data_IF_513095912172
#
_entry.id   IF_513095912172
#
_cell.length_a   1.000
_cell.length_b   1.000
_cell.length_c   1.000
_cell.angle_alpha   90.00
_cell.angle_beta   90.00
_cell.angle_gamma   90.00
#
_symmetry.space_group_name_H-M   'P 1'
#
loop_
_entity.id
_entity.type
_entity.pdbx_description
1 polymer ?
#
# COMPACT_ATOMS: atom_id res chain seq x y z
N UNK A 1 -1.24 -25.17 -17.58
CA UNK A 1 -1.81 -23.40 -17.98
C UNK A 1 -3.78 -23.36 -17.27
N UNK A 2 -3.35 -22.82 -16.24
CA UNK A 2 -4.30 -23.34 -15.50
C UNK A 2 -6.02 -22.52 -15.77
N UNK A 3 -6.92 -22.93 -15.36
CA UNK A 3 -8.10 -23.00 -15.57
C UNK A 3 -8.63 -21.78 -14.45
N UNK A 4 -7.54 -20.77 -13.59
CA UNK A 4 -8.19 -20.29 -12.46
C UNK A 4 -8.22 -18.81 -13.15
N UNK A 5 -8.33 -18.50 -14.29
CA UNK A 5 -8.31 -17.16 -14.98
C UNK A 5 -10.30 -17.23 -14.99
N UNK A 6 -10.87 -18.40 -15.08
CA UNK A 6 -12.35 -18.35 -15.89
C UNK A 6 -13.28 -18.87 -14.22
N UNK A 7 -12.38 -18.81 -12.89
CA UNK A 7 -13.52 -19.04 -11.64
C UNK A 7 -13.61 -17.89 -11.26
N UNK A 8 -15.01 -17.48 -10.91
CA UNK A 8 -15.56 -16.86 -10.24
C UNK A 8 -15.27 -16.33 -8.75
N UNK A 9 -14.65 -16.14 -7.94
CA UNK A 9 -13.75 -16.42 -6.60
C UNK A 9 -13.08 -15.34 -6.08
N UNK A 10 -12.93 -14.84 -4.80
CA UNK A 10 -12.06 -13.77 -4.26
C UNK A 10 -10.53 -14.20 -4.15
N UNK A 11 -9.70 -13.88 -5.30
CA UNK A 11 -8.49 -14.81 -5.23
C UNK A 11 -7.46 -13.09 -4.78
N UNK A 12 -7.91 -11.96 -3.87
CA UNK A 12 -7.23 -11.18 -3.72
C UNK A 12 -6.65 -12.01 -2.57
N UNK A 13 -5.40 -11.63 -2.15
CA UNK A 13 -4.72 -12.06 -0.62
C UNK A 13 -3.99 -11.02 -0.15
N UNK A 14 -3.99 -10.94 0.88
CA UNK A 14 -3.25 -9.78 2.05
C UNK A 14 -2.13 -10.16 2.42
N UNK A 15 -1.05 -9.46 2.15
CA UNK A 15 0.34 -10.45 3.00
C UNK A 15 0.72 -8.80 3.66
N UNK A 16 0.81 -9.58 5.34
CA UNK A 16 2.00 -8.71 5.88
C UNK A 16 3.26 -8.41 5.43
N UNK A 17 3.39 -6.61 5.24
CA UNK A 17 4.82 -6.34 4.30
C UNK A 17 5.49 -5.41 6.14
N UNK A 18 6.58 -6.53 6.73
CA UNK A 18 7.59 -5.66 7.51
C UNK A 18 8.72 -5.02 7.01
N UNK A 19 8.23 -4.29 6.99
CA UNK A 19 9.81 -2.63 6.57
C UNK A 19 10.16 -2.10 7.72
N UNK A 20 11.65 -1.89 7.72
CA UNK A 20 12.55 -1.43 8.69
C UNK A 20 12.84 -0.16 8.10
N UNK A 21 12.84 1.33 8.48
CA UNK A 21 13.21 2.53 7.48
C UNK A 21 14.46 3.31 7.87
N UNK A 22 15.75 2.64 7.19
CA UNK A 22 16.73 2.69 7.76
C UNK A 22 17.16 4.13 8.20
N UNK A 23 17.68 4.56 9.14
CA UNK A 23 17.89 5.70 9.42
C UNK A 23 19.50 6.81 9.06
N UNK A 24 19.84 5.86 8.24
CA UNK A 24 21.27 6.44 7.12
C UNK A 24 21.16 5.03 6.33
N UNK A 25 21.97 6.23 5.26
CA UNK A 25 22.31 5.47 4.02
C UNK A 25 21.30 5.64 3.15
N UNK A 26 21.85 5.29 1.44
CA UNK A 26 21.04 5.19 0.35
C UNK A 26 19.84 4.72 0.30
N UNK A 27 19.20 5.79 -0.26
CA UNK A 27 17.26 5.32 -0.46
C UNK A 27 17.07 4.13 -1.56
N UNK A 28 17.71 3.84 -2.39
CA UNK A 28 18.18 3.32 -3.74
C UNK A 28 18.62 1.98 -3.14
N UNK A 29 19.31 2.02 -2.38
CA UNK A 29 19.82 -0.01 -1.60
C UNK A 29 18.93 0.09 -0.85
N UNK A 30 18.17 1.01 -0.25
CA UNK A 30 17.24 0.48 0.96
C UNK A 30 15.97 0.05 -0.04
N UNK A 31 15.62 0.66 -1.10
CA UNK A 31 14.78 0.22 -1.35
C UNK A 31 14.78 -1.16 -2.49
N UNK A 32 15.88 -1.17 -3.15
CA UNK A 32 16.50 -2.49 -3.69
C UNK A 32 16.01 -3.78 -2.62
N UNK A 33 16.80 -3.64 -1.24
CA UNK A 33 16.74 -3.99 -0.61
C UNK A 33 14.97 -4.50 0.04
N UNK A 34 14.49 -3.62 0.03
CA UNK A 34 12.55 -3.98 0.02
C UNK A 34 12.21 -4.23 -0.80
N UNK A 35 12.56 -4.68 -2.42
CA UNK A 35 12.15 -5.24 -3.27
C UNK A 35 12.32 -7.06 -3.03
N UNK A 36 13.74 -7.04 -2.71
CA UNK A 36 13.96 -8.29 -2.39
C UNK A 36 12.83 -9.24 -1.20
N UNK A 37 13.18 -8.55 -0.54
CA UNK A 37 11.68 -8.69 0.28
C UNK A 37 10.52 -9.25 0.02
N UNK A 38 9.87 -8.37 -0.44
CA UNK A 38 9.10 -7.93 -1.61
C UNK A 38 8.98 -9.36 -2.24
N UNK A 39 9.74 -9.88 -2.83
CA UNK A 39 9.65 -11.18 -3.99
C UNK A 39 9.96 -12.29 -3.24
N UNK A 40 10.58 -12.37 -2.14
CA UNK A 40 10.66 -13.37 -0.55
C UNK A 40 9.11 -14.01 -0.58
N UNK A 41 8.04 -13.02 0.36
CA UNK A 41 6.52 -13.03 0.81
C UNK A 41 5.90 -12.96 -0.68
N UNK A 42 5.91 -12.78 -2.19
CA UNK A 42 5.53 -13.38 -3.24
C UNK A 42 5.38 -15.24 -3.21
N UNK A 43 6.80 -15.46 -3.18
CA UNK A 43 6.60 -16.85 -3.18
C UNK A 43 6.11 -17.23 -2.40
N UNK A 44 5.46 -17.10 -1.56
CA UNK A 44 4.25 -17.82 -0.08
C UNK A 44 2.68 -16.86 -0.08
N UNK A 45 2.62 -15.91 -1.68
CA UNK A 45 1.14 -15.87 -1.39
C UNK A 45 -0.27 -16.86 -1.18
N UNK A 46 0.16 -17.88 -1.53
CA UNK A 46 -0.75 -18.61 -1.35
C UNK A 46 -1.55 -18.62 0.16
N UNK A 47 -0.42 -18.59 1.21
CA UNK A 47 -0.91 -18.61 2.34
C UNK A 47 -2.03 -17.71 2.58
N UNK A 48 -3.33 -17.99 3.63
CA UNK A 48 -3.90 -16.82 3.77
C UNK A 48 -3.32 -16.43 4.61
N UNK A 49 -4.42 -14.68 4.74
CA UNK A 49 -3.92 -14.14 5.70
C UNK A 49 -4.26 -14.29 7.20
N UNK A 50 -5.72 -15.39 7.73
CA UNK A 50 -5.85 -15.48 8.74
C UNK A 50 -4.80 -16.42 9.42
N UNK A 51 -4.21 -17.17 8.49
CA UNK A 51 -3.15 -18.38 9.14
C UNK A 51 -1.64 -17.47 9.34
N UNK A 52 -1.44 -16.30 8.94
CA UNK A 52 -0.91 -15.85 8.73
C UNK A 52 -0.85 -15.03 10.65
N UNK A 53 -2.36 -14.27 10.97
CA UNK A 53 -2.55 -13.91 11.96
C UNK A 53 -2.09 -14.73 12.93
N UNK A 54 -2.88 -15.94 13.37
CA UNK A 54 -3.23 -17.60 13.89
C UNK A 54 -1.29 -17.68 14.36
N UNK A 55 -0.28 -17.52 13.56
CA UNK A 55 1.15 -18.10 13.80
C UNK A 55 1.75 -16.50 14.48
N UNK A 56 1.08 -15.30 14.48
CA UNK A 56 2.08 -14.20 14.77
C UNK A 56 1.65 -14.19 16.13
N UNK A 57 1.80 -15.09 16.57
CA UNK A 57 1.61 -14.89 18.33
C UNK A 57 1.23 -13.53 19.22
N UNK A 58 0.82 -12.71 18.62
CA UNK A 58 0.21 -11.18 18.87
C UNK A 58 -0.42 -11.70 19.36
N UNK A 59 -0.96 -11.41 21.20
CA UNK A 59 -2.36 -11.75 21.92
C UNK A 59 -3.31 -10.76 20.78
N UNK A 60 -4.50 -11.20 21.17
CA UNK A 60 -5.64 -10.84 20.18
C UNK A 60 -5.64 -9.28 20.02
N UNK A 61 -5.50 -8.54 21.08
CA UNK A 61 -5.18 -7.15 21.40
C UNK A 61 -4.78 -6.46 20.48
N UNK A 62 -3.61 -7.06 19.67
CA UNK A 62 -2.75 -6.14 18.96
C UNK A 62 -3.24 -6.29 17.20
N UNK A 63 -3.51 -5.55 16.48
CA UNK A 63 -3.70 -5.90 15.29
C UNK A 63 -2.56 -5.93 14.59
N UNK A 64 -2.42 -7.27 13.57
CA UNK A 64 -0.73 -6.96 12.79
C UNK A 64 -1.18 -6.05 11.97
N UNK A 65 -1.95 -5.36 11.40
CA UNK A 65 -2.07 -4.63 10.19
C UNK A 65 -3.08 -3.53 10.70
N UNK A 66 -2.00 -1.98 10.34
CA UNK A 66 -3.27 -0.69 11.31
C UNK A 66 -3.11 -0.35 9.78
N UNK A 67 -2.29 -0.78 8.94
CA UNK A 67 -2.41 0.22 7.23
C UNK A 67 -2.43 -0.96 5.95
N UNK A 68 -2.97 -0.68 4.91
CA UNK A 68 -2.82 -1.46 3.73
C UNK A 68 -2.39 -0.33 2.33
N UNK A 69 -1.59 -0.78 1.76
CA UNK A 69 -0.84 -0.20 0.10
C UNK A 69 -1.65 -1.38 -0.63
N UNK A 70 -1.86 -0.87 -1.59
CA UNK A 70 -2.89 -1.75 -2.66
C UNK A 70 -2.17 -1.23 -4.07
N UNK A 71 -1.37 -2.11 -4.71
CA UNK A 71 -1.30 -1.25 -6.03
C UNK A 71 -2.45 -1.58 -6.89
N UNK A 72 -2.79 -1.07 -7.35
CA UNK A 72 -3.87 -1.30 -8.33
C UNK A 72 -3.48 -1.92 -10.19
N UNK A 73 -3.79 -3.09 -10.60
CA UNK A 73 -3.34 -3.38 -11.66
C UNK A 73 -4.20 -3.09 -12.86
N UNK A 74 -4.60 -1.32 -13.24
CA UNK A 74 -5.22 -1.12 -14.03
C UNK A 74 -5.28 -1.43 -15.61
N UNK A 75 -4.31 -2.02 -16.03
CA UNK A 75 -4.32 -2.33 -17.24
C UNK A 75 -5.51 -3.39 -17.42
N UNK A 76 -5.83 -4.50 -16.18
CA UNK A 76 -7.00 -5.27 -16.23
C UNK A 76 -8.49 -4.79 -16.26
N UNK A 77 -8.29 -3.19 -15.88
CA UNK A 77 -9.22 -3.06 -15.32
C UNK A 77 -9.82 -1.67 -15.67
N UNK A 78 -10.32 -1.67 -17.06
CA UNK A 78 -10.46 0.19 -17.66
C UNK A 78 -11.56 0.77 -17.02
N UNK A 79 -12.89 0.03 -16.56
CA UNK A 79 -13.79 0.38 -15.83
C UNK A 79 -13.70 1.20 -14.68
N UNK A 80 -12.78 0.57 -13.80
CA UNK A 80 -12.24 1.63 -12.65
C UNK A 80 -11.39 2.58 -12.67
N UNK A 81 -10.57 2.34 -13.62
CA UNK A 81 -10.29 3.62 -14.16
C UNK A 81 -10.90 4.93 -14.39
N UNK A 82 -11.82 4.16 -15.26
CA UNK A 82 -12.69 5.67 -15.97
C UNK A 82 -13.26 5.78 -14.49
N UNK A 83 -13.83 5.46 -14.16
CA UNK A 83 -14.76 5.74 -12.69
C UNK A 83 -13.93 6.51 -11.87
N UNK A 84 -12.25 6.18 -11.39
CA UNK A 84 -11.57 6.92 -11.02
C UNK A 84 -11.07 8.58 -11.85
N UNK A 85 -11.51 8.42 -12.58
CA UNK A 85 -11.14 9.69 -13.68
C UNK A 85 -12.37 10.33 -13.64
N UNK A 86 -13.13 9.41 -13.94
CA UNK A 86 -14.65 10.77 -13.77
C UNK A 86 -15.12 11.21 -12.16
N UNK A 87 -14.76 10.61 -11.10
CA UNK A 87 -14.83 11.14 -9.61
C UNK A 87 -16.14 9.76 -8.89
N UNK A 88 -16.27 8.90 -9.99
CA UNK A 88 -17.97 8.48 -9.32
C UNK A 88 -16.98 7.32 -9.05
N UNK A 89 -16.09 6.59 -9.04
CA UNK A 89 -15.99 5.86 -8.38
C UNK A 89 -14.73 6.27 -6.89
N UNK A 90 -15.28 6.15 -5.47
CA UNK A 90 -14.80 6.40 -4.89
C UNK A 90 -14.15 5.46 -3.49
N UNK A 91 -14.05 4.38 -4.15
CA UNK A 91 -13.90 3.15 -3.32
C UNK A 91 -13.69 1.38 -4.05
N UNK A 92 -12.85 1.28 -5.42
CA UNK A 92 -12.69 0.56 -5.93
C UNK A 92 -12.40 -1.17 -5.64
N UNK A 93 -11.77 -0.82 -4.41
CA UNK A 93 -11.35 -1.81 -3.94
C UNK A 93 -11.92 -2.51 -2.38
N UNK A 94 -12.76 -3.72 -2.61
CA UNK A 94 -13.21 -4.06 -1.85
C UNK A 94 -11.92 -5.07 -0.84
N UNK A 95 -11.30 -4.06 0.10
CA UNK A 95 -10.77 -4.81 1.45
C UNK A 95 -12.02 -5.15 2.00
N UNK A 96 -11.80 -5.66 2.99
CA UNK A 96 -13.19 -6.04 3.99
C UNK A 96 -13.07 -4.29 4.35
N UNK A 97 -14.04 -3.54 4.58
CA UNK A 97 -14.38 -2.27 5.20
C UNK A 97 -14.38 -2.33 6.32
N UNK A 98 -14.02 -3.02 7.31
CA UNK A 98 -14.08 -2.73 8.95
C UNK A 98 -12.69 -2.40 9.67
N UNK A 99 -11.71 -3.21 9.23
CA UNK A 99 -10.72 -3.20 10.44
C UNK A 99 -9.66 -2.62 10.29
N UNK A 100 -9.05 -2.40 9.02
CA UNK A 100 -7.55 -1.31 8.86
C UNK A 100 -8.04 -0.20 8.65
N UNK A 101 -7.31 1.03 9.75
CA UNK A 101 -7.59 2.00 10.04
C UNK A 101 -7.32 3.05 8.66
N UNK A 102 -6.62 2.64 7.65
CA UNK A 102 -5.31 3.53 6.80
C UNK A 102 -5.52 2.76 5.86
N UNK A 103 -5.65 2.96 4.73
CA UNK A 103 -5.85 2.10 3.49
C UNK A 103 -5.23 2.83 2.33
N UNK A 104 -4.38 3.11 1.61
CA UNK A 104 -3.74 3.51 0.84
C UNK A 104 -3.71 3.11 -0.58
N UNK A 105 -3.87 3.25 -1.61
CA UNK A 105 -4.59 3.06 -3.27
C UNK A 105 -3.55 3.63 -4.01
N UNK A 106 -2.41 3.22 -4.78
CA UNK A 106 -1.75 3.18 -5.53
C UNK A 106 -2.35 3.32 -7.33
N UNK A 107 -2.74 4.09 -8.20
CA UNK A 107 -3.29 3.82 -9.35
C UNK A 107 -2.47 4.02 -10.51
N UNK A 108 -1.57 3.74 -11.38
CA UNK A 108 -0.50 3.83 -11.74
C UNK A 108 -0.96 4.02 -13.52
N UNK A 109 -1.59 5.37 -13.43
CA UNK A 109 -2.05 6.37 -14.73
C UNK A 109 -0.75 7.33 -15.38
N UNK A 110 -1.52 7.99 -15.48
CA UNK A 110 -0.74 9.50 -15.97
C UNK A 110 -2.06 10.87 -16.01
N UNK A 111 -1.23 11.23 -14.76
CA UNK A 111 -0.43 11.23 -13.46
C UNK A 111 -0.58 9.92 -12.76
N UNK A 112 0.22 9.37 -12.21
CA UNK A 112 0.28 8.50 -11.45
C UNK A 112 -1.32 9.12 -9.92
N UNK A 113 -1.96 8.46 -9.65
CA UNK A 113 -2.85 8.94 -8.93
C UNK A 113 -2.63 7.85 -7.06
N UNK A 114 -2.76 8.59 -6.38
CA UNK A 114 -3.08 7.93 -4.93
C UNK A 114 -3.95 8.32 -4.29
N UNK A 115 -4.72 7.58 -3.99
CA UNK A 115 -5.85 7.59 -2.74
C UNK A 115 -6.05 7.10 -1.31
N UNK A 116 -6.66 7.80 -0.79
CA UNK A 116 -6.66 7.19 0.95
C UNK A 116 -7.96 7.44 1.32
N UNK A 117 -8.15 6.16 2.36
CA UNK A 117 -9.37 6.33 2.87
C UNK A 117 -8.99 5.56 4.11
N UNK A 118 -9.77 6.15 4.82
CA UNK A 118 -9.11 6.22 6.58
C UNK A 118 -10.25 6.21 7.43
N UNK A 119 -10.28 5.83 9.04
CA UNK A 119 -11.17 5.60 9.67
C UNK A 119 -11.05 7.03 10.65
N UNK A 120 -12.04 8.24 10.35
CA UNK A 120 -12.38 9.28 11.25
C UNK A 120 -12.06 9.27 12.47
N UNK A 121 -12.32 8.20 13.58
CA UNK A 121 -12.25 8.15 14.70
C UNK A 121 -10.19 7.65 15.16
N UNK A 122 -9.66 7.69 14.22
CA UNK A 122 -8.17 7.73 14.41
C UNK A 122 -7.00 8.46 13.28
N UNK A 123 -8.38 9.39 12.51
CA UNK A 123 -7.12 10.95 11.62
C UNK A 123 -8.03 11.89 11.07
N UNK A 124 -7.16 13.07 11.50
CA UNK A 124 -8.41 14.01 10.98
C UNK A 124 -7.96 14.42 9.44
N UNK A 125 -9.21 14.73 8.58
CA UNK A 125 -8.80 15.43 7.52
C UNK A 125 -7.66 15.60 7.01
N UNK A 126 -7.31 17.00 7.92
CA UNK A 126 -6.00 18.16 7.72
C UNK A 126 -5.23 16.95 7.80
N UNK A 127 -4.89 16.16 8.51
CA UNK A 127 -3.63 15.16 8.54
C UNK A 127 -3.02 14.60 7.91
N UNK A 128 -4.77 14.08 6.46
CA UNK A 128 -4.59 12.95 5.88
C UNK A 128 -4.22 13.63 4.32
N UNK A 129 -4.59 15.27 4.21
CA UNK A 129 -4.45 15.82 3.33
C UNK A 129 -2.59 16.06 3.46
N UNK A 130 -2.43 16.62 4.42
CA UNK A 130 -0.83 16.79 4.66
C UNK A 130 0.06 15.58 4.54
N UNK A 131 -0.45 14.28 4.45
CA UNK A 131 0.24 13.20 4.22
C UNK A 131 0.22 12.60 2.53
N UNK A 132 -0.75 13.83 2.19
CA UNK A 132 -1.10 13.08 0.44
C UNK A 132 -0.12 14.34 0.04
N UNK A 133 0.33 15.44 0.48
CA UNK A 133 1.00 16.33 0.28
C UNK A 133 2.83 16.13 0.40
N UNK A 134 3.04 15.60 1.21
CA UNK A 134 4.16 14.81 1.86
C UNK A 134 4.72 13.41 0.90
N UNK A 135 3.89 13.20 0.27
CA UNK A 135 3.58 11.60 -0.71
C UNK A 135 3.83 12.08 -1.68
N UNK A 136 3.04 13.16 -2.44
CA UNK A 136 3.50 14.06 -3.69
C UNK A 136 4.83 14.51 -3.84
N UNK A 137 5.24 15.17 -2.70
CA UNK A 137 6.35 15.87 -2.80
C UNK A 137 7.84 14.55 -2.57
N UNK A 138 7.54 13.76 -2.07
CA UNK A 138 8.28 12.78 -2.15
C UNK A 138 8.95 12.08 -3.18
N UNK A 139 7.87 11.63 -4.03
CA UNK A 139 7.68 11.18 -5.23
C UNK A 139 8.02 11.49 -5.97
N UNK A 140 7.83 12.54 -6.41
CA UNK A 140 8.70 13.99 -7.35
C UNK A 140 10.23 13.80 -7.15
N UNK A 141 10.83 14.05 -5.48
CA UNK A 141 11.85 14.37 -5.47
C UNK A 141 12.61 12.95 -5.89
N UNK A 142 11.96 11.78 -5.47
CA UNK A 142 12.66 10.15 -5.73
C UNK A 142 12.93 10.18 -7.13
N UNK A 143 12.11 10.79 -7.82
CA UNK A 143 12.15 10.60 -9.58
C UNK A 143 13.39 11.25 -10.18
N UNK A 144 13.65 12.25 -9.42
CA UNK A 144 14.49 13.38 -9.96
C UNK A 144 16.00 12.97 -9.01
N UNK A 145 16.16 12.59 -8.14
CA UNK A 145 17.21 12.19 -7.03
C UNK A 145 18.05 11.17 -7.37
N UNK A 146 18.87 10.59 -7.73
CA UNK A 146 19.43 9.18 -7.74
C UNK A 146 20.24 8.67 -6.32
N UNK A 147 20.32 9.71 -5.48
CA UNK A 147 21.59 9.32 -4.41
C UNK A 147 21.35 10.26 -3.12
N UNK A 148 20.09 9.48 -2.77
CA UNK A 148 19.60 10.22 -1.16
C UNK A 148 19.60 9.77 -0.35
N UNK A 149 19.91 10.53 1.05
CA UNK A 149 19.78 9.96 2.14
C UNK A 149 19.18 9.58 2.75
N UNK A 150 18.56 8.22 3.44
CA UNK A 150 17.17 8.23 4.30
C UNK A 150 16.91 9.20 5.26
N UNK A 151 17.56 9.90 5.62
CA UNK A 151 17.68 10.12 7.10
C UNK A 151 17.36 11.69 6.82
N UNK A 152 17.18 12.45 5.64
CA UNK A 152 17.33 13.58 5.26
C UNK A 152 15.82 13.80 4.79
N UNK A 153 14.62 12.46 4.58
CA UNK A 153 13.58 12.27 4.60
C UNK A 153 13.00 13.63 5.61
N UNK A 154 12.09 14.71 5.04
CA UNK A 154 11.08 15.31 5.89
C UNK A 154 10.27 14.60 6.32
N UNK A 155 10.38 14.04 7.09
CA UNK A 155 9.08 13.47 8.01
C UNK A 155 8.56 14.19 8.49
N UNK A 156 6.48 13.99 8.09
CA UNK A 156 6.15 15.02 8.72
C UNK A 156 6.09 15.19 9.90
N UNK A 157 6.27 16.92 10.71
CA UNK A 157 6.32 16.62 12.01
C UNK A 157 5.46 16.26 12.64
N UNK A 158 4.75 15.64 13.69
CA UNK A 158 4.35 14.43 14.22
C UNK A 158 3.20 15.93 14.99
#
# INVERSE_FOLDING_TARGET
>A
MDRSDQIVGRFVNMLPFRMNVAQRGNFFDWIKKQQGKHFDILQNQHIPLGQIIVWNKLGQEKKLLNNCLVFENVQQNEILLEGFRSGKLTNPIFVPDSDIPLKAIVIPDQPLKLMISYLDQYFEKSKMIRILEDFKDLTEHVAHARDWEIAKFPLPQA
#
